data_IF_740953044287
#
_entry.id   IF_740953044287
#
_cell.length_a   1.000
_cell.length_b   1.000
_cell.length_c   1.000
_cell.angle_alpha   90.00
_cell.angle_beta   90.00
_cell.angle_gamma   90.00
#
_symmetry.space_group_name_H-M   'P 1'
#
loop_
_entity.id
_entity.type
_entity.pdbx_description
1 polymer ?
#
# COMPACT_ATOMS: atom_id res chain seq x y z
N UNK A 1 -11.76 6.51 -47.25
CA UNK A 1 -9.74 6.79 -48.07
C UNK A 1 -8.52 7.44 -47.06
N UNK A 2 -7.99 6.49 -46.63
CA UNK A 2 -7.25 5.09 -46.96
C UNK A 2 -5.69 5.25 -45.69
N UNK A 3 -5.29 4.82 -44.82
CA UNK A 3 -4.96 3.05 -44.81
C UNK A 3 -3.88 3.63 -44.12
N UNK A 4 -3.52 2.27 -43.58
CA UNK A 4 -1.89 2.04 -43.29
C UNK A 4 -1.40 2.46 -41.95
N UNK A 5 -1.77 1.49 -40.72
CA UNK A 5 -1.06 0.66 -39.83
C UNK A 5 -0.04 -0.22 -40.89
N UNK A 6 0.99 -0.71 -40.73
CA UNK A 6 1.72 -1.29 -40.79
C UNK A 6 1.76 -2.61 -39.75
N UNK A 7 1.47 -3.74 -39.89
CA UNK A 7 1.64 -4.91 -39.66
C UNK A 7 3.11 -5.53 -39.31
N UNK A 8 4.09 -5.62 -38.41
CA UNK A 8 4.93 -6.16 -38.10
C UNK A 8 5.23 -7.61 -37.42
N UNK A 9 4.44 -8.39 -38.03
CA UNK A 9 4.60 -9.87 -37.06
C UNK A 9 6.15 -10.89 -37.58
N UNK A 10 6.74 -10.89 -36.28
CA UNK A 10 7.92 -11.62 -36.65
C UNK A 10 8.40 -12.00 -35.35
N UNK A 11 8.09 -13.88 -35.10
CA UNK A 11 9.25 -14.73 -34.30
C UNK A 11 9.73 -14.25 -33.43
N UNK A 12 9.16 -15.05 -32.15
CA UNK A 12 9.55 -15.32 -31.02
C UNK A 12 10.90 -16.20 -30.98
N UNK A 13 11.92 -16.12 -30.35
CA UNK A 13 13.17 -17.56 -30.87
C UNK A 13 12.62 -18.16 -29.63
N UNK A 14 12.55 -19.40 -29.77
CA UNK A 14 12.52 -20.16 -28.42
C UNK A 14 13.64 -20.45 -27.69
N UNK A 15 13.27 -20.68 -26.38
CA UNK A 15 13.79 -21.11 -25.45
C UNK A 15 15.34 -21.94 -25.43
N UNK A 16 16.50 -21.27 -25.22
CA UNK A 16 17.75 -21.94 -25.16
C UNK A 16 17.65 -22.80 -23.97
N UNK A 17 17.29 -23.99 -24.07
CA UNK A 17 17.52 -25.02 -22.74
C UNK A 17 19.08 -25.04 -22.40
N UNK A 18 19.51 -24.99 -21.17
CA UNK A 18 20.77 -25.54 -20.38
C UNK A 18 20.45 -26.63 -19.74
N UNK A 19 21.53 -27.93 -20.28
CA UNK A 19 21.52 -29.19 -19.90
C UNK A 19 22.10 -29.57 -18.31
N UNK A 20 21.38 -29.91 -17.87
CA UNK A 20 21.31 -30.08 -16.58
C UNK A 20 22.23 -31.33 -16.54
N UNK A 21 23.37 -31.78 -15.74
CA UNK A 21 23.78 -33.33 -14.99
C UNK A 21 22.99 -34.02 -14.27
N UNK A 22 22.42 -34.96 -14.72
CA UNK A 22 21.42 -35.56 -13.38
C UNK A 22 22.62 -36.49 -12.95
N UNK A 23 22.37 -36.45 -11.37
CA UNK A 23 23.33 -37.15 -10.30
C UNK A 23 22.28 -38.35 -10.12
N UNK A 24 22.93 -39.59 -9.69
CA UNK A 24 22.11 -41.10 -9.05
C UNK A 24 21.23 -40.70 -7.37
N UNK A 25 20.36 -41.24 -7.11
CA UNK A 25 19.51 -41.29 -5.65
C UNK A 25 20.24 -42.36 -5.31
N UNK A 26 20.14 -41.70 -3.64
CA UNK A 26 20.46 -42.64 -2.44
C UNK A 26 19.31 -41.78 -1.51
N UNK A 27 18.21 -42.87 -0.51
CA UNK A 27 17.55 -42.47 0.31
C UNK A 27 17.12 -44.46 1.03
N UNK A 28 16.80 -44.52 1.88
CA UNK A 28 16.74 -43.43 3.10
C UNK A 28 17.52 -44.42 3.81
N UNK A 29 17.78 -44.33 5.89
CA UNK A 29 16.75 -44.09 6.87
C UNK A 29 17.79 -43.48 8.04
N UNK A 30 17.16 -42.78 8.79
CA UNK A 30 17.42 -42.88 10.00
C UNK A 30 19.06 -43.06 11.13
N UNK A 31 18.94 -41.88 11.94
CA UNK A 31 19.04 -41.96 13.57
C UNK A 31 19.75 -40.46 13.65
N UNK A 32 18.94 -39.77 14.18
CA UNK A 32 19.44 -38.21 14.80
C UNK A 32 18.55 -37.87 16.11
N UNK A 33 18.53 -38.21 17.28
CA UNK A 33 18.41 -37.27 18.33
C UNK A 33 16.74 -36.35 18.28
N UNK A 34 16.70 -35.92 19.80
CA UNK A 34 15.67 -35.23 20.32
C UNK A 34 16.16 -33.93 20.44
N UNK A 35 16.05 -32.87 19.72
CA UNK A 35 16.52 -31.31 19.67
C UNK A 35 15.37 -30.56 19.85
N UNK A 36 15.81 -30.23 21.05
CA UNK A 36 14.81 -29.07 21.65
C UNK A 36 14.34 -28.27 20.39
N UNK A 37 12.72 -28.09 20.66
CA UNK A 37 11.79 -26.84 20.12
C UNK A 37 11.74 -26.01 20.96
N UNK A 38 12.87 -25.04 21.21
CA UNK A 38 12.23 -23.47 21.72
C UNK A 38 11.40 -22.71 21.37
N UNK A 39 10.88 -22.23 22.24
CA UNK A 39 9.28 -21.26 21.73
C UNK A 39 9.29 -20.60 20.36
N UNK A 40 8.56 -21.01 19.61
CA UNK A 40 7.73 -20.60 18.58
C UNK A 40 7.88 -19.02 18.50
N UNK A 41 8.67 -18.60 17.54
CA UNK A 41 8.78 -16.73 17.10
C UNK A 41 8.00 -16.22 16.90
N UNK A 42 7.16 -15.43 18.40
CA UNK A 42 6.56 -14.26 17.95
C UNK A 42 7.08 -13.08 16.93
N UNK A 43 6.40 -13.14 15.85
CA UNK A 43 6.20 -12.52 14.56
C UNK A 43 5.59 -11.35 15.23
N UNK A 44 6.25 -10.51 15.71
CA UNK A 44 6.30 -9.01 15.05
C UNK A 44 5.30 -7.77 15.20
N UNK A 45 4.86 -7.77 16.12
CA UNK A 45 4.04 -6.34 16.59
C UNK A 45 3.68 -5.79 15.35
N UNK A 46 2.28 -6.52 14.85
CA UNK A 46 1.16 -5.33 14.06
C UNK A 46 1.24 -3.36 15.34
N UNK A 47 1.81 -2.58 14.77
CA UNK A 47 1.52 -1.39 15.70
C UNK A 47 0.47 -1.06 16.13
N UNK A 48 -0.25 -0.41 17.00
CA UNK A 48 -1.69 0.05 17.23
C UNK A 48 -2.67 0.19 16.33
N UNK A 49 -3.47 -0.58 15.75
CA UNK A 49 -4.67 0.09 15.03
C UNK A 49 -5.23 1.09 15.93
N UNK A 50 -4.58 2.41 14.69
CA UNK A 50 -5.14 3.58 15.20
C UNK A 50 -6.74 4.16 14.67
N UNK A 51 -7.67 4.46 16.07
CA UNK A 51 -8.71 4.93 15.65
C UNK A 51 -8.99 6.14 14.35
N UNK A 52 -10.04 6.43 13.68
CA UNK A 52 -9.83 7.58 13.05
C UNK A 52 -9.18 8.91 14.04
N UNK A 53 -9.95 8.94 14.71
CA UNK A 53 -9.62 10.00 15.81
C UNK A 53 -8.11 10.62 16.11
N UNK A 54 -7.67 9.14 16.87
CA UNK A 54 -6.04 9.16 17.06
C UNK A 54 -5.24 9.57 15.77
N UNK A 55 -5.75 9.34 14.73
CA UNK A 55 -4.71 9.32 13.35
C UNK A 55 -5.18 10.95 13.31
N UNK A 56 -6.25 11.66 13.13
CA UNK A 56 -6.53 12.75 13.18
C UNK A 56 -5.59 13.98 13.89
N UNK A 57 -5.24 12.89 15.24
CA UNK A 57 -4.51 14.04 16.69
C UNK A 57 -3.64 13.83 16.37
N UNK A 58 -2.79 12.43 15.81
CA UNK A 58 -1.35 12.73 15.42
C UNK A 58 -1.29 13.37 14.16
N UNK A 59 -2.16 13.26 13.31
CA UNK A 59 -1.64 14.36 11.81
C UNK A 59 -1.79 15.80 12.56
N UNK A 60 -2.76 16.35 12.96
CA UNK A 60 -2.97 17.58 13.81
C UNK A 60 -1.24 17.91 14.44
N UNK A 61 -1.00 17.27 15.38
CA UNK A 61 0.46 17.29 16.34
C UNK A 61 1.51 17.21 15.45
N UNK A 62 1.77 16.62 14.46
CA UNK A 62 2.50 16.41 13.16
C UNK A 62 2.65 17.97 12.44
N UNK A 63 1.11 18.76 11.89
CA UNK A 63 1.14 19.98 11.40
C UNK A 63 1.49 20.72 12.49
N UNK A 64 1.08 20.79 13.47
CA UNK A 64 1.25 22.29 14.79
C UNK A 64 3.07 21.86 14.85
N UNK A 65 3.75 20.90 14.99
CA UNK A 65 5.19 20.78 15.03
C UNK A 65 5.92 21.11 14.18
N UNK A 66 5.44 21.21 12.69
CA UNK A 66 6.09 21.30 11.74
C UNK A 66 7.25 19.98 11.19
N UNK A 67 6.91 18.91 11.76
CA UNK A 67 7.71 17.95 11.97
C UNK A 67 8.49 17.43 10.48
N UNK A 68 9.76 18.00 9.97
CA UNK A 68 10.72 17.92 9.04
C UNK A 68 10.44 16.54 8.27
N UNK A 69 10.46 16.15 7.11
CA UNK A 69 10.13 15.06 6.29
C UNK A 69 8.83 14.38 6.71
N UNK A 70 7.89 15.21 7.59
CA UNK A 70 6.58 14.40 7.21
C UNK A 70 5.76 14.57 6.03
N UNK A 71 5.46 13.71 5.32
CA UNK A 71 4.12 13.86 4.33
C UNK A 71 3.18 14.45 4.36
N UNK A 72 2.40 14.65 5.78
CA UNK A 72 2.05 15.48 6.02
C UNK A 72 2.30 17.29 5.80
N UNK A 73 3.38 17.32 6.52
CA UNK A 73 3.49 18.61 6.59
C UNK A 73 4.04 19.26 5.22
N UNK A 74 4.44 18.70 4.28
CA UNK A 74 5.11 18.85 2.85
C UNK A 74 3.74 18.89 1.93
N UNK A 75 2.37 18.23 2.07
CA UNK A 75 1.40 18.09 1.71
C UNK A 75 0.69 19.62 1.71
N UNK A 76 0.37 19.76 3.62
CA UNK A 76 0.09 21.03 3.54
C UNK A 76 0.79 22.12 3.14
N UNK A 77 2.26 22.48 3.11
CA UNK A 77 3.16 23.58 2.41
C UNK A 77 2.65 23.69 1.14
N UNK A 78 2.20 22.48 0.52
CA UNK A 78 1.65 22.60 -1.01
C UNK A 78 0.24 22.69 -0.65
N UNK A 79 -0.23 23.17 -0.02
CA UNK A 79 -1.56 23.44 0.21
C UNK A 79 -2.89 22.70 -0.38
N UNK A 80 -4.22 23.37 -0.28
CA UNK A 80 -5.54 22.52 -0.48
C UNK A 80 -5.29 21.69 -1.58
N UNK A 81 -5.03 22.66 -3.31
CA UNK A 81 -5.18 22.32 -4.61
C UNK A 81 -4.30 20.59 -4.71
N UNK A 82 -3.09 20.83 -3.65
CA UNK A 82 -2.04 19.75 -4.05
C UNK A 82 -2.90 18.65 -3.19
N UNK A 83 -3.38 18.97 -1.94
CA UNK A 83 -4.22 17.46 -1.45
C UNK A 83 -5.53 16.93 -2.05
N UNK A 84 -5.93 18.04 -2.29
CA UNK A 84 -7.65 17.56 -3.37
C UNK A 84 -7.14 16.74 -4.24
N UNK A 85 -5.93 17.24 -5.44
CA UNK A 85 -5.74 15.89 -6.28
C UNK A 85 -5.55 14.45 -5.88
N UNK A 86 -4.81 14.50 -4.63
CA UNK A 86 -4.59 13.45 -4.22
C UNK A 86 -6.13 12.30 -3.57
N UNK A 87 -6.84 13.28 -3.14
CA UNK A 87 -7.94 12.86 -2.29
C UNK A 87 -8.93 12.16 -3.60
N UNK A 88 -9.01 12.68 -5.27
CA UNK A 88 -9.15 12.00 -6.23
C UNK A 88 -8.61 11.00 -6.57
N UNK A 89 -7.19 11.13 -6.45
CA UNK A 89 -6.33 9.94 -6.90
C UNK A 89 -6.51 8.59 -5.86
N UNK A 90 -6.52 8.83 -4.80
CA UNK A 90 -7.14 7.24 -3.54
C UNK A 90 -8.12 7.14 -4.23
N UNK A 91 -9.31 7.80 -4.27
CA UNK A 91 -10.72 7.23 -4.67
C UNK A 91 -10.94 6.89 -5.47
N UNK A 92 -10.29 7.01 -7.09
CA UNK A 92 -9.87 6.11 -7.89
C UNK A 92 -9.16 4.82 -7.79
N UNK A 93 -8.10 4.94 -6.84
CA UNK A 93 -7.11 3.87 -6.79
C UNK A 93 -8.43 2.40 -6.49
N UNK A 94 -9.19 3.25 -4.54
CA UNK A 94 -10.18 2.64 -3.99
C UNK A 94 -11.05 1.83 -4.81
N UNK A 95 -11.55 2.74 -5.63
CA UNK A 95 -12.57 1.85 -6.90
C UNK A 95 -12.06 0.69 -7.76
N UNK A 96 -10.66 1.30 -8.15
CA UNK A 96 -10.31 -0.12 -8.86
C UNK A 96 -9.88 -1.21 -8.50
N UNK A 97 -9.38 -0.86 -7.07
CA UNK A 97 -9.10 -2.10 -6.08
C UNK A 97 -10.09 -3.00 -5.53
N UNK A 98 -11.41 -2.14 -5.26
CA UNK A 98 -12.88 -2.90 -5.03
C UNK A 98 -12.81 -3.62 -6.27
N UNK A 99 -13.24 -3.29 -7.65
CA UNK A 99 -13.30 -3.71 -8.44
C UNK A 99 -12.77 -5.08 -9.24
N UNK A 100 -11.10 -4.95 -8.79
CA UNK A 100 -10.40 -5.32 -9.59
C UNK A 100 -9.25 -6.44 -8.90
N UNK A 101 -8.85 -5.95 -7.56
CA UNK A 101 -8.39 -6.40 -6.61
C UNK A 101 -8.44 -6.87 -5.84
N UNK A 102 -9.58 -6.76 -5.28
CA UNK A 102 -9.54 -7.81 -3.56
C UNK A 102 -9.82 -7.32 -2.31
N UNK A 103 -10.01 -7.59 -1.50
CA UNK A 103 -10.38 -7.14 -0.17
C UNK A 103 -9.20 -6.58 0.74
N UNK A 104 -8.18 -6.92 0.43
CA UNK A 104 -6.71 -6.27 1.17
C UNK A 104 -6.28 -5.54 0.26
N UNK A 105 -6.34 -5.59 -0.88
CA UNK A 105 -5.53 -4.19 -1.64
C UNK A 105 -6.75 -2.85 -1.34
N UNK A 106 -8.40 -3.41 -1.72
CA UNK A 106 -9.14 -2.77 -1.31
C UNK A 106 -9.08 -1.82 0.35
N UNK A 107 -8.74 -2.42 0.99
CA UNK A 107 -8.66 -2.06 2.50
C UNK A 107 -7.33 -1.02 2.30
N UNK A 108 -6.50 -1.40 1.49
CA UNK A 108 -5.13 -0.29 1.75
C UNK A 108 -5.34 1.27 1.17
N UNK A 109 -6.23 1.03 -0.43
CA UNK A 109 -6.25 1.97 -0.60
C UNK A 109 -7.71 3.13 0.02
N UNK A 110 -8.84 2.83 0.79
CA UNK A 110 -9.37 3.12 1.46
C UNK A 110 -8.74 3.88 2.67
N UNK A 111 -7.56 2.85 3.18
CA UNK A 111 -6.66 3.57 4.76
C UNK A 111 -6.08 4.80 3.48
N UNK A 112 -5.09 5.06 2.48
CA UNK A 112 -4.92 5.94 2.28
C UNK A 112 -5.83 6.88 1.92
N UNK A 113 -6.69 6.80 1.22
CA UNK A 113 -8.03 7.79 1.03
C UNK A 113 -8.83 8.35 2.07
N UNK A 114 -8.40 8.04 3.70
CA UNK A 114 -9.08 8.20 4.88
C UNK A 114 -7.98 9.44 5.14
N UNK A 115 -6.51 9.28 5.11
CA UNK A 115 -5.31 9.57 5.62
C UNK A 115 -5.46 11.11 4.54
N UNK A 116 -5.57 10.94 3.24
CA UNK A 116 -5.85 11.97 1.90
C UNK A 116 -7.13 13.49 3.11
N UNK A 117 -8.11 12.32 3.17
CA UNK A 117 -9.46 13.15 3.58
C UNK A 117 -9.01 13.68 4.84
N UNK A 118 -8.37 13.41 5.60
CA UNK A 118 -7.81 13.95 6.89
C UNK A 118 -6.99 14.62 7.00
N UNK A 119 -6.04 14.52 5.60
CA UNK A 119 -5.25 16.26 5.78
C UNK A 119 -6.08 16.88 4.87
N UNK A 120 -6.78 16.72 4.49
CA UNK A 120 -7.50 17.87 3.39
C UNK A 120 -8.36 18.51 4.73
N UNK A 121 -8.84 18.45 5.49
CA UNK A 121 -9.62 18.68 6.49
C UNK A 121 -8.49 19.23 7.64
N UNK A 122 -7.44 19.29 7.22
CA UNK A 122 -6.22 20.05 8.20
C UNK A 122 -6.01 21.37 6.96
N UNK A 123 -6.09 21.12 5.67
CA UNK A 123 -5.65 22.23 4.73
C UNK A 123 -7.05 23.02 5.18
N UNK A 124 -7.96 22.55 4.92
CA UNK A 124 -9.38 23.60 5.55
C UNK A 124 -9.41 24.09 6.86
N UNK A 125 -8.81 23.59 7.54
CA UNK A 125 -9.04 24.57 8.99
C UNK A 125 -10.16 24.43 9.64
N UNK A 126 -10.64 22.25 9.25
CA UNK A 126 -11.68 21.95 9.89
C UNK A 126 -11.05 20.90 10.82
N UNK A 127 -11.97 20.61 12.01
CA UNK A 127 -11.64 19.76 12.80
C UNK A 127 -13.18 19.04 12.53
N UNK A 128 -12.61 17.07 12.98
CA UNK A 128 -13.57 16.11 13.39
C UNK A 128 -15.26 16.61 13.25
N UNK A 129 -15.52 17.60 14.58
CA UNK A 129 -17.06 18.08 15.14
C UNK A 129 -17.56 18.63 13.70
N UNK A 130 -16.72 19.23 12.70
CA UNK A 130 -17.19 19.97 11.48
C UNK A 130 -17.59 19.05 10.64
N UNK A 131 -17.08 17.76 10.26
CA UNK A 131 -17.64 16.79 9.36
C UNK A 131 -18.47 15.78 10.22
N UNK A 132 -18.50 15.24 11.68
CA UNK A 132 -19.38 14.35 12.04
C UNK A 132 -20.97 15.19 12.39
N UNK A 133 -20.92 16.49 12.62
CA UNK A 133 -22.20 16.85 12.43
C UNK A 133 -23.34 17.10 11.33
N UNK A 134 -22.15 16.39 10.35
CA UNK A 134 -23.07 15.80 8.71
C UNK A 134 -23.59 14.19 8.71
N UNK A 135 -22.91 13.43 9.58
CA UNK A 135 -23.26 12.07 9.50
C UNK A 135 -24.17 11.96 10.66
#
# INVERSE_FOLDING_TARGET
MGDRYPAGSGGSPVAGRCPIPREPGGGPDDTAGPGAHGPDGRLEESGPVKTFEELFAELQAKAAAGTPGSGTVDALAKGVHFVGKKVVEEAAESWMAAEHEGPERTAEEISQLLYQVQVLMLASGLELKDVYRHL
#
